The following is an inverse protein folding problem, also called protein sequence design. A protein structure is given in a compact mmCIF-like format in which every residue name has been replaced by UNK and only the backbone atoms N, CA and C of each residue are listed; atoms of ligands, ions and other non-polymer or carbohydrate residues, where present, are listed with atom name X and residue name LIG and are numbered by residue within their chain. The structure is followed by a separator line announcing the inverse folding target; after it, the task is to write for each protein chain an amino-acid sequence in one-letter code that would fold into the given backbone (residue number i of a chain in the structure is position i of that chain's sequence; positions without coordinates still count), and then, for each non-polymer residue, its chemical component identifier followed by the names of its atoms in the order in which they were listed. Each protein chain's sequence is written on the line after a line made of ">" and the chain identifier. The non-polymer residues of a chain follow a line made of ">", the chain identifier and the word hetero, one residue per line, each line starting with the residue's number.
data_IF_296502598989
#
_entry.id   IF_296502598989
#
_cell.length_a   1.000
_cell.length_b   1.000
_cell.length_c   1.000
_cell.angle_alpha   90.00
_cell.angle_beta   90.00
_cell.angle_gamma   90.00
#
_symmetry.space_group_name_H-M   'P 1'
#
loop_
_entity.id
_entity.type
_entity.pdbx_description
1 polymer ?
#
# COMPACT_ATOMS: atom_id res chain seq x y z
N UNK A 1 23.43 102.59 68.25
CA UNK A 1 24.26 101.86 69.09
C UNK A 1 25.45 101.17 68.78
N UNK A 2 26.50 102.11 69.89
CA UNK A 2 27.57 101.60 69.82
C UNK A 2 27.93 99.65 70.37
N UNK A 3 28.47 99.01 68.94
CA UNK A 3 28.79 97.51 69.53
C UNK A 3 29.81 97.61 70.41
N UNK A 4 29.70 97.27 71.81
CA UNK A 4 30.82 97.20 72.63
C UNK A 4 31.58 96.23 72.57
N UNK A 5 32.81 96.45 72.54
CA UNK A 5 34.40 95.51 72.20
C UNK A 5 34.47 94.55 72.90
N UNK A 6 34.19 95.09 74.05
CA UNK A 6 34.43 94.03 75.11
C UNK A 6 33.63 92.89 75.25
N UNK A 7 32.45 93.64 74.77
CA UNK A 7 31.01 91.86 75.40
C UNK A 7 31.52 91.68 74.03
N UNK A 8 31.64 91.71 72.64
CA UNK A 8 31.95 91.20 71.55
C UNK A 8 33.05 90.42 72.05
N UNK A 9 34.47 90.09 72.56
CA UNK A 9 35.58 89.64 73.49
C UNK A 9 34.91 88.82 74.13
N UNK A 10 34.06 89.16 75.01
CA UNK A 10 33.99 88.15 75.79
C UNK A 10 32.80 87.12 75.20
N UNK A 11 32.11 87.49 74.09
CA UNK A 11 31.18 86.57 73.62
C UNK A 11 32.35 85.23 72.71
N UNK A 12 33.08 86.06 72.36
CA UNK A 12 33.79 85.41 71.50
C UNK A 12 34.78 84.45 72.02
N UNK A 13 35.39 84.79 73.37
CA UNK A 13 36.24 83.87 74.61
C UNK A 13 35.18 82.59 74.72
N UNK A 14 34.17 83.10 75.02
CA UNK A 14 33.02 81.97 75.34
C UNK A 14 32.53 81.02 74.19
N UNK A 15 33.13 81.54 73.10
CA UNK A 15 32.66 80.35 71.99
C UNK A 15 33.62 79.40 71.78
N UNK A 16 35.03 80.05 71.78
CA UNK A 16 36.26 79.08 71.93
C UNK A 16 36.19 77.55 72.16
N UNK A 17 35.60 77.42 73.84
CA UNK A 17 35.48 76.55 74.20
C UNK A 17 33.63 75.07 73.37
N UNK A 18 33.60 75.75 73.30
CA UNK A 18 32.50 75.15 71.89
C UNK A 18 33.27 74.39 70.94
N UNK A 19 33.40 75.14 70.58
CA UNK A 19 34.03 74.67 69.20
C UNK A 19 34.97 73.67 69.43
N UNK A 20 35.02 72.38 69.19
CA UNK A 20 35.81 71.52 69.46
C UNK A 20 36.57 70.86 67.92
N UNK A 21 37.15 71.07 67.15
CA UNK A 21 37.47 70.64 65.84
C UNK A 21 38.13 69.35 65.70
N UNK A 22 38.56 68.92 67.10
CA UNK A 22 38.86 67.76 67.16
C UNK A 22 37.75 66.18 67.25
N UNK A 23 36.69 66.86 67.95
CA UNK A 23 35.49 65.87 68.17
C UNK A 23 34.83 65.65 66.92
N UNK A 24 34.35 67.00 66.12
CA UNK A 24 33.97 67.16 64.72
C UNK A 24 34.90 66.29 63.55
N UNK A 25 36.38 66.42 63.84
CA UNK A 25 36.77 65.37 62.89
C UNK A 25 36.98 63.69 63.39
N UNK A 26 36.87 63.33 64.44
CA UNK A 26 36.40 62.20 64.91
C UNK A 26 34.82 61.44 64.45
N UNK A 27 34.08 63.07 64.54
CA UNK A 27 32.57 62.39 63.77
C UNK A 27 32.43 62.44 62.42
N UNK A 28 33.19 63.13 61.41
CA UNK A 28 33.77 62.98 59.98
C UNK A 28 34.29 61.56 59.70
N UNK A 29 35.33 61.15 60.39
CA UNK A 29 35.95 60.06 60.32
C UNK A 29 35.42 58.73 60.45
N UNK A 30 34.16 58.69 61.75
CA UNK A 30 33.54 57.80 62.01
C UNK A 30 32.60 57.60 60.58
N UNK A 31 31.76 58.36 60.26
CA UNK A 31 30.77 58.59 59.52
C UNK A 31 31.59 58.33 57.84
N UNK A 32 32.53 58.71 57.57
CA UNK A 32 33.63 58.20 56.23
C UNK A 32 33.49 57.01 56.45
N UNK A 33 34.04 56.14 57.50
CA UNK A 33 33.91 54.48 57.73
C UNK A 33 32.19 54.28 57.40
N UNK A 34 32.08 54.53 57.98
CA UNK A 34 30.22 53.94 57.78
C UNK A 34 29.78 54.38 56.58
N UNK A 35 30.41 54.88 55.93
CA UNK A 35 29.67 55.26 54.05
C UNK A 35 30.40 54.05 53.59
N UNK A 36 31.33 54.29 53.87
CA UNK A 36 32.65 53.19 53.25
C UNK A 36 31.76 51.62 53.24
N UNK A 37 31.74 51.18 54.53
CA UNK A 37 30.94 50.26 55.11
C UNK A 37 29.99 50.17 54.19
N UNK A 38 28.97 50.98 53.90
CA UNK A 38 27.34 50.69 53.64
C UNK A 38 27.78 50.75 51.97
N UNK A 39 28.78 51.24 51.09
CA UNK A 39 28.76 51.25 50.03
C UNK A 39 29.50 50.00 49.67
N UNK A 40 29.99 49.35 50.55
CA UNK A 40 30.78 47.91 50.09
C UNK A 40 29.54 47.07 50.00
N UNK A 41 28.91 47.14 51.67
CA UNK A 41 27.51 46.33 51.07
C UNK A 41 26.53 46.37 49.88
N UNK A 42 25.99 47.84 50.02
CA UNK A 42 24.98 48.29 48.70
C UNK A 42 25.96 46.99 47.46
N UNK A 43 27.25 47.57 47.19
CA UNK A 43 28.15 46.63 46.30
C UNK A 43 27.69 45.35 46.05
N UNK A 44 27.83 44.48 47.18
CA UNK A 44 27.66 43.45 47.15
C UNK A 44 26.02 42.99 46.98
N UNK A 45 25.19 43.84 47.73
CA UNK A 45 23.86 43.74 47.51
C UNK A 45 23.41 43.64 45.65
N UNK A 46 23.91 44.81 45.01
CA UNK A 46 24.10 44.58 43.58
C UNK A 46 24.19 43.28 43.11
N UNK A 47 25.37 43.35 43.49
CA UNK A 47 26.30 41.80 42.50
C UNK A 47 25.43 40.65 42.79
N UNK A 48 24.85 40.21 43.83
CA UNK A 48 24.22 39.43 44.57
C UNK A 48 22.73 39.41 43.73
N UNK A 49 21.82 40.59 43.63
CA UNK A 49 21.03 40.37 42.62
C UNK A 49 21.13 40.62 41.07
N UNK A 50 22.34 40.83 40.44
CA UNK A 50 22.42 40.76 39.34
C UNK A 50 22.69 39.45 39.31
N UNK A 51 23.26 38.54 40.07
CA UNK A 51 24.04 36.96 40.26
C UNK A 51 22.58 36.40 39.85
N UNK A 52 21.76 36.62 40.88
CA UNK A 52 20.33 36.24 40.76
C UNK A 52 19.75 36.45 38.92
N UNK A 53 19.46 37.59 38.89
CA UNK A 53 18.66 38.13 37.91
C UNK A 53 19.53 37.36 36.54
N UNK A 54 20.59 36.69 36.64
CA UNK A 54 21.23 35.76 35.15
C UNK A 54 20.96 34.57 35.78
N UNK A 55 21.22 34.00 36.96
CA UNK A 55 20.84 32.63 36.92
C UNK A 55 18.73 32.20 36.60
N UNK A 56 18.15 32.81 36.85
CA UNK A 56 16.93 33.60 36.75
C UNK A 56 16.18 33.30 35.08
N UNK A 57 17.19 34.59 34.62
CA UNK A 57 17.01 34.39 33.20
C UNK A 57 17.53 33.03 32.39
N UNK A 58 18.73 31.85 32.92
CA UNK A 58 19.07 31.21 31.79
C UNK A 58 18.40 30.21 32.26
N UNK A 59 17.24 29.90 33.10
CA UNK A 59 16.18 29.33 33.99
C UNK A 59 15.25 29.66 33.04
N UNK A 60 14.57 30.78 33.20
CA UNK A 60 13.52 31.04 31.98
C UNK A 60 13.66 30.60 30.41
N UNK A 61 14.97 30.91 30.07
CA UNK A 61 15.25 30.46 28.52
C UNK A 61 15.16 29.03 28.52
N UNK A 62 16.24 28.38 29.36
CA UNK A 62 15.96 26.88 29.39
C UNK A 62 14.46 26.36 29.70
N UNK A 63 13.36 27.18 30.54
CA UNK A 63 12.00 26.68 30.17
C UNK A 63 10.93 26.99 29.04
N UNK A 64 11.81 28.33 28.66
CA UNK A 64 11.22 28.24 26.70
C UNK A 64 11.44 27.03 26.14
N UNK A 65 12.93 27.18 26.05
CA UNK A 65 12.81 25.91 25.16
C UNK A 65 12.34 24.42 25.59
N UNK A 66 12.22 24.21 27.11
CA UNK A 66 11.56 23.28 27.30
C UNK A 66 10.01 23.48 26.96
N UNK A 67 9.36 24.60 26.74
CA UNK A 67 8.49 24.44 26.82
C UNK A 67 7.39 24.58 25.07
N UNK A 68 8.39 25.19 24.44
CA UNK A 68 8.30 24.98 23.02
C UNK A 68 8.56 23.53 22.01
N UNK A 69 7.38 23.19 21.61
CA UNK A 69 7.40 22.24 20.98
C UNK A 69 8.85 21.75 20.34
N UNK A 70 9.70 20.89 20.25
CA UNK A 70 10.90 20.62 19.63
C UNK A 70 10.58 20.75 17.95
N UNK A 71 10.86 21.09 17.31
CA UNK A 71 10.69 21.32 15.60
C UNK A 71 10.75 19.77 14.70
N UNK A 72 11.42 18.96 16.15
CA UNK A 72 11.38 17.15 15.46
C UNK A 72 10.13 17.04 15.40
N UNK A 73 8.78 17.67 16.29
CA UNK A 73 8.16 16.44 16.37
C UNK A 73 6.67 17.15 15.54
N UNK A 74 6.28 16.63 14.66
CA UNK A 74 4.86 17.42 13.66
C UNK A 74 3.96 17.95 14.25
N UNK A 75 3.37 18.99 13.67
CA UNK A 75 2.76 20.14 14.46
C UNK A 75 1.32 19.26 14.72
N UNK A 76 0.09 19.94 15.86
CA UNK A 76 -1.25 19.12 15.73
C UNK A 76 -1.70 18.71 14.47
N UNK A 77 -1.80 19.63 13.67
CA UNK A 77 -2.72 19.56 12.25
C UNK A 77 -1.72 18.74 11.09
N UNK A 78 -0.40 18.37 11.25
CA UNK A 78 0.48 17.65 10.59
C UNK A 78 0.02 16.26 11.01
N UNK A 79 0.35 16.13 12.33
CA UNK A 79 0.12 14.72 13.29
C UNK A 79 -1.36 14.19 12.28
N UNK A 80 -2.46 15.20 12.88
CA UNK A 80 -3.80 14.69 12.19
C UNK A 80 -4.11 14.70 10.49
N UNK A 81 -3.35 15.45 10.17
CA UNK A 81 -3.23 15.10 8.66
C UNK A 81 -2.75 13.99 8.13
N UNK A 82 -1.49 13.53 8.74
CA UNK A 82 -1.13 12.20 8.55
C UNK A 82 -1.78 10.63 9.01
N UNK A 83 -2.41 10.86 10.25
CA UNK A 83 -3.52 10.23 10.45
C UNK A 83 -4.60 9.79 9.80
N UNK A 84 -4.87 10.92 8.87
CA UNK A 84 -6.59 10.86 7.69
C UNK A 84 -5.69 10.13 6.83
N UNK A 85 -4.49 10.31 6.36
CA UNK A 85 -3.42 9.57 5.16
C UNK A 85 -2.78 8.21 5.82
N UNK A 86 -2.82 8.01 6.69
CA UNK A 86 -2.95 6.46 7.37
C UNK A 86 -4.29 5.78 7.35
N UNK A 87 -5.34 6.23 7.25
CA UNK A 87 -6.77 5.89 7.90
C UNK A 87 -6.82 5.54 6.29
N UNK A 88 -7.00 6.38 5.43
CA UNK A 88 -7.30 6.56 3.73
C UNK A 88 -6.63 5.20 3.45
N UNK A 89 -5.28 4.80 3.77
CA UNK A 89 -4.37 4.20 3.17
C UNK A 89 -4.52 2.96 3.48
N UNK A 90 -5.49 2.66 4.41
CA UNK A 90 -5.75 1.42 5.36
C UNK A 90 -7.36 0.75 4.57
N UNK A 91 -8.14 2.02 4.25
CA UNK A 91 -9.44 1.86 3.76
C UNK A 91 -8.79 1.08 2.70
N UNK A 92 -8.21 2.11 1.90
CA UNK A 92 -8.02 1.56 0.55
C UNK A 92 -7.21 -0.13 0.08
N UNK A 93 -6.23 0.05 1.35
CA UNK A 93 -5.63 -1.40 1.06
C UNK A 93 -7.08 -3.02 1.64
N UNK A 94 -7.54 -2.57 2.53
CA UNK A 94 -8.64 -3.02 2.73
C UNK A 94 -9.49 -3.47 1.90
N UNK A 95 -10.18 -2.78 0.98
CA UNK A 95 -10.66 -2.90 -0.53
C UNK A 95 -10.06 -3.48 -1.59
N UNK A 96 -8.61 -3.24 -1.54
CA UNK A 96 -7.73 -3.74 -2.48
C UNK A 96 -7.83 -5.48 -2.13
N UNK A 97 -7.20 -5.74 -0.82
CA UNK A 97 -7.76 -7.39 -0.35
C UNK A 97 -9.01 -7.66 -0.56
N UNK A 98 -10.28 -7.23 -0.03
CA UNK A 98 -11.27 -7.83 -0.97
C UNK A 98 -11.72 -8.19 -2.02
N UNK A 99 -11.30 -7.19 -3.05
CA UNK A 99 -11.18 -7.31 -4.28
C UNK A 99 -10.23 -8.47 -5.10
N UNK A 100 -9.01 -8.64 -4.34
CA UNK A 100 -8.34 -9.91 -4.70
C UNK A 100 -9.00 -10.83 -4.17
N UNK A 101 -9.24 -10.70 -2.99
CA UNK A 101 -10.13 -12.57 -2.46
C UNK A 101 -11.15 -12.46 -3.43
N UNK A 102 -12.18 -11.38 -3.51
CA UNK A 102 -13.02 -11.90 -4.67
C UNK A 102 -12.82 -12.28 -6.17
N UNK A 103 -11.72 -12.03 -6.67
CA UNK A 103 -10.94 -12.89 -7.41
C UNK A 103 -10.26 -13.91 -7.33
N UNK A 104 -9.85 -14.11 -6.59
CA UNK A 104 -9.44 -15.54 -6.45
C UNK A 104 -10.07 -16.76 -5.92
N UNK A 105 -11.32 -16.04 -5.33
CA UNK A 105 -12.54 -16.85 -5.15
C UNK A 105 -13.19 -17.29 -6.61
N UNK A 106 -13.26 -16.43 -7.41
CA UNK A 106 -14.16 -16.59 -8.83
C UNK A 106 -13.11 -17.36 -9.53
N UNK A 107 -11.13 -17.60 -9.44
CA UNK A 107 -10.34 -18.19 -10.06
C UNK A 107 -10.86 -19.76 -9.67
N UNK A 108 -10.91 -19.72 -8.36
CA UNK A 108 -11.18 -21.07 -7.87
C UNK A 108 -12.00 -22.08 -8.00
N UNK A 109 -13.47 -21.02 -8.21
CA UNK A 109 -14.91 -21.57 -9.08
C UNK A 109 -14.84 -22.22 -10.20
N UNK A 110 -14.35 -21.31 -11.50
CA UNK A 110 -13.48 -21.63 -12.52
C UNK A 110 -12.62 -22.74 -12.57
N UNK A 111 -11.92 -23.20 -11.66
CA UNK A 111 -10.65 -23.96 -11.67
C UNK A 111 -11.39 -25.18 -11.34
N UNK A 112 -12.23 -25.13 -10.26
CA UNK A 112 -12.97 -26.24 -9.75
C UNK A 112 -13.95 -26.34 -11.01
N UNK A 113 -14.72 -26.10 -11.99
CA UNK A 113 -15.69 -26.37 -12.69
C UNK A 113 -15.21 -27.08 -13.94
N UNK A 114 -13.57 -26.63 -14.12
CA UNK A 114 -13.08 -26.61 -15.54
C UNK A 114 -12.44 -28.50 -15.15
N UNK A 115 -12.02 -28.60 -13.67
CA UNK A 115 -11.67 -29.81 -13.35
C UNK A 115 -13.01 -30.93 -13.50
N UNK A 116 -13.89 -30.57 -13.25
CA UNK A 116 -15.16 -31.10 -13.56
C UNK A 116 -15.08 -31.48 -15.05
N UNK A 117 -15.40 -30.46 -15.61
CA UNK A 117 -15.28 -30.84 -16.95
C UNK A 117 -14.10 -31.67 -17.71
N UNK A 118 -12.84 -31.32 -16.82
CA UNK A 118 -12.15 -32.35 -17.70
C UNK A 118 -12.51 -33.93 -16.79
N UNK A 119 -12.92 -34.08 -16.10
CA UNK A 119 -12.94 -35.46 -15.57
C UNK A 119 -13.88 -35.93 -16.13
N UNK A 120 -15.13 -35.38 -16.66
CA UNK A 120 -16.02 -35.76 -17.35
C UNK A 120 -15.58 -36.61 -18.80
N UNK A 121 -14.50 -35.32 -19.46
CA UNK A 121 -14.42 -35.71 -20.76
C UNK A 121 -13.54 -37.11 -20.41
N UNK A 122 -12.69 -37.17 -19.56
CA UNK A 122 -11.45 -38.74 -19.38
C UNK A 122 -12.29 -39.61 -19.09
N UNK A 123 -13.42 -39.44 -18.41
CA UNK A 123 -14.46 -40.48 -18.62
C UNK A 123 -15.59 -40.77 -19.47
N UNK A 124 -15.30 -40.86 -20.26
CA UNK A 124 -16.52 -40.24 -21.75
C UNK A 124 -15.50 -40.83 -22.54
N UNK A 125 -15.78 -41.73 -23.33
CA UNK A 125 -15.22 -42.62 -24.15
C UNK A 125 -16.05 -42.47 -25.71
N UNK A 126 -15.49 -41.26 -26.45
CA UNK A 126 -16.64 -41.12 -27.57
C UNK A 126 -16.97 -42.41 -28.71
N UNK A 127 -16.00 -43.39 -28.33
CA UNK A 127 -16.54 -44.91 -29.46
C UNK A 127 -17.32 -45.92 -28.55
N UNK A 128 -17.59 -45.50 -27.60
CA UNK A 128 -18.83 -46.55 -26.94
C UNK A 128 -20.01 -45.12 -27.03
N UNK A 129 -20.14 -43.99 -26.81
CA UNK A 129 -21.60 -43.12 -26.88
C UNK A 129 -21.89 -42.85 -28.25
N UNK A 130 -21.02 -43.52 -29.32
CA UNK A 130 -21.72 -43.19 -30.86
C UNK A 130 -21.97 -44.85 -31.48
N UNK A 131 -22.90 -45.60 -31.07
CA UNK A 131 -23.48 -46.88 -31.26
C UNK A 131 -23.76 -46.59 -32.84
N UNK A 132 -21.99 -46.55 -33.48
CA UNK A 132 -21.60 -46.38 -35.15
C UNK A 132 -22.41 -47.21 -35.78
N UNK A 133 -23.50 -47.01 -36.54
CA UNK A 133 -24.29 -48.36 -37.49
C UNK A 133 -22.98 -48.68 -38.13
N UNK A 134 -22.91 -49.99 -38.12
CA UNK A 134 -21.36 -50.54 -38.87
C UNK A 134 -21.90 -50.62 -40.31
N UNK A 135 -23.27 -51.21 -40.51
CA UNK A 135 -23.95 -51.20 -42.02
C UNK A 135 -23.95 -49.51 -42.34
N UNK A 136 -24.30 -48.94 -42.14
CA UNK A 136 -24.34 -48.06 -42.38
C UNK A 136 -22.97 -47.10 -42.49
N UNK A 137 -21.80 -47.29 -41.93
CA UNK A 137 -20.28 -46.86 -42.87
C UNK A 137 -19.85 -47.98 -43.81
N UNK A 138 -20.47 -48.94 -43.43
CA UNK A 138 -19.82 -49.92 -44.60
C UNK A 138 -20.47 -49.72 -46.23
N UNK A 139 -21.63 -49.48 -45.89
CA UNK A 139 -22.52 -49.10 -46.86
C UNK A 139 -21.87 -47.86 -47.66
N UNK A 140 -21.70 -46.75 -46.91
CA UNK A 140 -20.79 -45.59 -47.61
C UNK A 140 -19.43 -45.99 -48.04
N UNK A 141 -19.10 -46.95 -47.40
CA UNK A 141 -17.51 -47.23 -47.77
C UNK A 141 -17.75 -48.20 -49.67
N UNK A 142 -18.73 -49.08 -49.27
CA UNK A 142 -19.29 -49.38 -50.75
C UNK A 142 -19.66 -48.21 -51.67
N UNK A 143 -20.71 -47.62 -51.51
CA UNK A 143 -20.67 -46.82 -52.02
C UNK A 143 -19.46 -45.39 -53.01
N UNK A 144 -18.55 -45.57 -52.01
CA UNK A 144 -17.30 -44.82 -52.08
C UNK A 144 -16.72 -45.75 -53.39
N UNK A 145 -16.54 -46.72 -52.90
CA UNK A 145 -15.84 -48.00 -53.99
C UNK A 145 -16.82 -48.12 -55.01
N UNK A 146 -17.77 -47.64 -55.46
CA UNK A 146 -18.89 -47.37 -56.86
C UNK A 146 -19.75 -48.28 -56.98
N UNK A 147 -19.58 -49.03 -55.76
CA UNK A 147 -21.12 -49.99 -55.84
C UNK A 147 -21.97 -49.21 -55.05
N UNK A 148 -23.31 -49.15 -55.85
CA UNK A 148 -24.78 -48.51 -55.75
C UNK A 148 -25.59 -49.69 -55.71
N UNK A 149 -26.43 -50.22 -55.40
CA UNK A 149 -27.32 -51.27 -55.10
C UNK A 149 -28.22 -50.38 -55.60
N UNK A 150 -29.09 -50.59 -56.92
CA UNK A 150 -30.91 -50.22 -56.84
C UNK A 150 -31.41 -51.13 -56.50
N UNK A 151 -32.66 -50.43 -55.52
CA UNK A 151 -33.86 -51.07 -54.94
C UNK A 151 -34.79 -51.03 -55.52
N UNK A 152 -34.65 -52.32 -56.68
CA UNK A 152 -35.79 -52.29 -57.65
C UNK A 152 -36.09 -54.05 -57.27
N UNK A 153 -37.17 -54.08 -57.58
CA UNK A 153 -37.94 -55.74 -57.53
C UNK A 153 -36.91 -57.41 -57.70
N UNK A 154 -35.42 -56.62 -59.06
CA UNK A 154 -35.05 -57.56 -59.03
C UNK A 154 -33.22 -57.64 -59.20
N UNK A 155 -33.31 -56.86 -57.96
CA UNK A 155 -31.56 -57.36 -57.45
C UNK A 155 -30.70 -56.54 -58.33
N UNK A 156 -30.01 -55.18 -58.85
CA UNK A 156 -29.62 -54.60 -59.28
C UNK A 156 -28.50 -54.01 -58.64
N UNK A 157 -27.57 -53.59 -59.17
CA UNK A 157 -26.10 -53.19 -59.06
C UNK A 157 -25.59 -52.55 -59.94
N UNK A 158 -25.53 -51.17 -59.58
CA UNK A 158 -24.55 -50.17 -60.72
C UNK A 158 -22.83 -50.57 -60.13
N UNK A 159 -21.94 -50.52 -60.85
CA UNK A 159 -20.40 -50.54 -60.72
C UNK A 159 -20.24 -49.53 -61.35
N UNK A 160 -19.50 -48.65 -60.59
CA UNK A 160 -18.72 -47.38 -61.51
C UNK A 160 -17.30 -48.08 -61.17
N UNK A 161 -17.08 -48.25 -61.95
CA UNK A 161 -15.23 -48.36 -62.30
C UNK A 161 -14.26 -46.99 -62.23
N UNK A 162 -13.22 -47.50 -62.27
CA UNK A 162 -11.89 -46.29 -62.12
C UNK A 162 -12.22 -45.48 -63.21
N UNK A 163 -12.34 -46.03 -64.15
CA UNK A 163 -12.47 -45.28 -65.92
C UNK A 163 -13.58 -44.53 -66.05
N UNK A 164 -14.44 -44.04 -64.92
CA UNK A 164 -15.92 -43.55 -65.10
C UNK A 164 -17.11 -43.74 -65.60
N UNK A 165 -16.66 -45.37 -66.52
CA UNK A 165 -17.94 -45.92 -66.78
C UNK A 165 -18.81 -46.85 -65.81
N UNK A 166 -19.87 -46.60 -66.04
CA UNK A 166 -21.22 -47.56 -65.09
C UNK A 166 -21.95 -48.76 -65.99
N UNK A 167 -21.33 -49.58 -65.01
CA UNK A 167 -21.69 -51.05 -65.61
C UNK A 167 -22.68 -51.31 -64.66
N UNK A 168 -24.23 -51.81 -65.65
CA UNK A 168 -25.44 -52.79 -64.39
C UNK A 168 -25.11 -54.16 -64.54
N UNK A 169 -25.09 -54.44 -63.37
CA UNK A 169 -25.71 -55.99 -63.23
C UNK A 169 -26.76 -56.54 -62.75
N UNK A 170 -27.28 -57.79 -63.16
CA UNK A 170 -28.54 -57.71 -62.33
C UNK A 170 -28.56 -59.14 -61.76
N UNK A 171 -28.83 -59.73 -60.88
CA UNK A 171 -28.69 -60.95 -60.14
C UNK A 171 -29.54 -61.52 -60.40
N UNK A 172 -29.42 -62.54 -61.34
CA UNK A 172 -30.15 -63.89 -61.52
C UNK A 172 -29.96 -64.94 -60.91
N UNK A 173 -30.46 -65.39 -59.75
CA UNK A 173 -30.67 -66.41 -58.81
C UNK A 173 -30.21 -68.14 -59.40
N UNK A 174 -30.03 -67.94 -60.73
CA UNK A 174 -30.12 -69.63 -61.44
C UNK A 174 -29.27 -69.80 -62.23
N UNK A 175 -28.30 -68.80 -62.43
CA UNK A 175 -26.84 -68.85 -63.16
C UNK A 175 -25.58 -68.84 -63.09
N UNK A 176 -25.27 -68.47 -61.80
CA UNK A 176 -24.10 -67.94 -62.07
C UNK A 176 -23.50 -68.23 -59.73
N UNK A 177 -22.74 -69.06 -59.64
CA UNK A 177 -22.27 -68.84 -58.43
C UNK A 177 -21.81 -67.67 -57.58
N UNK A 178 -22.17 -67.11 -56.59
CA UNK A 178 -21.64 -66.16 -55.34
C UNK A 178 -20.33 -65.69 -55.74
N UNK A 179 -19.44 -66.73 -56.09
CA UNK A 179 -17.78 -66.27 -56.10
C UNK A 179 -17.67 -65.52 -57.78
N UNK A 180 -18.09 -66.57 -58.37
CA UNK A 180 -18.47 -65.88 -60.27
C UNK A 180 -18.80 -64.62 -60.25
N UNK A 181 -20.36 -63.94 -59.28
CA UNK A 181 -20.78 -62.59 -58.99
C UNK A 181 -19.27 -61.70 -58.68
N UNK A 182 -18.45 -62.16 -57.17
CA UNK A 182 -18.02 -61.54 -56.77
C UNK A 182 -16.63 -60.76 -57.69
N UNK A 183 -16.25 -62.19 -58.55
CA UNK A 183 -14.87 -61.78 -59.41
C UNK A 183 -15.33 -61.07 -60.46
N UNK A 184 -16.69 -61.28 -61.03
CA UNK A 184 -17.21 -59.82 -62.18
C UNK A 184 -17.28 -58.69 -61.91
N UNK A 185 -17.45 -58.33 -60.54
CA UNK A 185 -17.76 -57.00 -59.92
C UNK A 185 -16.83 -56.63 -59.51
N UNK A 186 -15.67 -57.18 -59.23
CA UNK A 186 -13.83 -56.89 -58.93
C UNK A 186 -13.54 -56.22 -60.64
N UNK A 187 -13.65 -57.17 -61.26
CA UNK A 187 -13.48 -57.31 -62.74
C UNK A 187 -13.89 -55.84 -63.11
N UNK A 188 -15.21 -55.51 -62.67
CA UNK A 188 -15.79 -54.22 -63.87
C UNK A 188 -15.22 -53.26 -62.57
N UNK A 189 -14.98 -53.34 -61.56
CA UNK A 189 -14.84 -52.08 -60.41
C UNK A 189 -13.24 -51.39 -61.12
N UNK A 190 -12.07 -52.56 -61.34
CA UNK A 190 -10.68 -52.09 -61.74
C UNK A 190 -11.06 -52.17 -62.97
N UNK A 191 -11.67 -52.04 -64.29
CA UNK A 191 -11.63 -51.65 -65.35
C UNK A 191 -11.75 -50.14 -65.85
#
# INVERSE_FOLDING_TARGET
>A
MSINIKDTVKAIREMVPIIDPEDDYLTIAAAEEQMALKQDARQKELHDAHAKLKQLAKVLEAARVSATRPSTIPSAEEHVAHMNDLDATRLSLAKAINDAEGALAGKEAELARLKEETRVLETSDPAADHDLDATTLRLALYKGLGFEPIMDKGGRMLVRAESGDVHCLTFDDRKKSDEEYANELWRLASS
#
